data_IF_980969018563
#
_entry.id   IF_980969018563
#
_cell.length_a   1.000
_cell.length_b   1.000
_cell.length_c   1.000
_cell.angle_alpha   90.00
_cell.angle_beta   90.00
_cell.angle_gamma   90.00
#
_symmetry.space_group_name_H-M   'P 1'
#
loop_
_entity.id
_entity.type
_entity.pdbx_description
1 polymer ?
#
# COMPACT_ATOMS: atom_id res chain seq x y z
N UNK A 1 51.45 -15.77 -40.05
CA UNK A 1 50.57 -14.38 -40.42
C UNK A 1 49.82 -14.50 -40.57
N UNK A 2 48.80 -15.77 -41.44
CA UNK A 2 47.61 -16.13 -41.86
C UNK A 2 46.54 -16.88 -40.51
N UNK A 3 47.10 -17.84 -39.55
CA UNK A 3 46.66 -18.61 -38.87
C UNK A 3 46.36 -17.05 -37.46
N UNK A 4 47.21 -16.57 -37.06
CA UNK A 4 46.52 -15.05 -36.20
C UNK A 4 45.27 -14.49 -36.55
N UNK A 5 44.97 -14.53 -37.84
CA UNK A 5 43.74 -13.39 -38.07
C UNK A 5 42.57 -14.44 -38.43
N UNK A 6 42.74 -15.74 -38.59
CA UNK A 6 41.39 -16.69 -38.48
C UNK A 6 41.10 -16.36 -36.94
N UNK A 7 42.33 -17.06 -36.16
CA UNK A 7 41.74 -17.10 -34.74
C UNK A 7 41.32 -16.12 -33.92
N UNK A 8 41.57 -14.58 -34.69
CA UNK A 8 40.91 -13.54 -34.16
C UNK A 8 39.71 -13.36 -34.76
N UNK A 9 39.01 -13.31 -35.75
CA UNK A 9 37.64 -13.51 -36.12
C UNK A 9 36.87 -14.86 -36.18
N UNK A 10 37.26 -16.01 -35.11
CA UNK A 10 36.58 -16.79 -34.50
C UNK A 10 36.58 -16.64 -32.53
N UNK A 11 37.26 -15.71 -32.08
CA UNK A 11 36.74 -15.21 -31.10
C UNK A 11 36.09 -14.13 -31.04
N UNK A 12 35.96 -13.12 -32.16
CA UNK A 12 35.09 -11.90 -32.03
C UNK A 12 33.48 -12.94 -32.40
N UNK A 13 33.52 -14.04 -33.90
CA UNK A 13 32.28 -14.87 -33.41
C UNK A 13 31.54 -14.81 -32.22
N UNK A 14 32.18 -15.89 -31.81
CA UNK A 14 32.05 -16.84 -30.14
C UNK A 14 31.82 -15.76 -29.04
N UNK A 15 32.27 -14.64 -29.20
CA UNK A 15 31.88 -13.42 -28.59
C UNK A 15 30.73 -12.35 -28.65
N UNK A 16 30.26 -12.73 -30.16
CA UNK A 16 29.30 -11.81 -31.01
C UNK A 16 27.98 -13.04 -30.08
N UNK A 17 28.15 -14.39 -30.50
CA UNK A 17 27.11 -15.67 -30.18
C UNK A 17 27.03 -15.28 -28.89
N UNK A 18 27.84 -15.40 -28.01
CA UNK A 18 28.23 -15.04 -26.25
C UNK A 18 27.00 -13.81 -25.61
N UNK A 19 27.20 -12.73 -26.87
CA UNK A 19 26.40 -11.39 -25.84
C UNK A 19 24.81 -11.56 -26.72
N UNK A 20 24.74 -12.11 -27.82
CA UNK A 20 23.51 -12.39 -28.61
C UNK A 20 23.02 -13.14 -27.49
N UNK A 21 22.99 -14.70 -27.02
CA UNK A 21 22.78 -15.35 -26.06
C UNK A 21 22.25 -14.44 -24.83
N UNK A 22 23.48 -14.01 -24.07
CA UNK A 22 23.13 -13.42 -23.39
C UNK A 22 21.85 -12.32 -23.09
N UNK A 23 21.94 -11.68 -24.09
CA UNK A 23 20.87 -10.65 -24.37
C UNK A 23 19.24 -11.54 -24.47
N UNK A 24 19.28 -12.79 -25.21
CA UNK A 24 17.93 -13.57 -24.93
C UNK A 24 17.36 -13.72 -23.74
N UNK A 25 18.49 -14.53 -23.06
CA UNK A 25 18.37 -14.62 -21.60
C UNK A 25 17.73 -14.05 -21.02
N UNK A 26 18.29 -12.48 -21.13
CA UNK A 26 17.69 -11.26 -20.17
C UNK A 26 16.84 -10.82 -20.82
N UNK A 27 16.31 -10.81 -21.87
CA UNK A 27 14.90 -10.77 -22.47
C UNK A 27 13.78 -11.36 -22.06
N UNK A 28 14.56 -12.74 -22.30
CA UNK A 28 13.38 -13.78 -21.26
C UNK A 28 12.88 -14.18 -19.83
N UNK A 29 14.34 -13.46 -18.94
CA UNK A 29 13.89 -13.32 -17.70
C UNK A 29 12.84 -12.11 -17.39
N UNK A 30 13.50 -11.14 -17.96
CA UNK A 30 12.95 -9.82 -17.60
C UNK A 30 10.86 -10.01 -18.16
N UNK A 31 10.69 -10.78 -19.57
CA UNK A 31 9.71 -10.92 -19.57
C UNK A 31 8.97 -11.72 -19.10
N UNK A 32 9.61 -12.86 -18.81
CA UNK A 32 8.70 -13.51 -17.60
C UNK A 32 8.47 -13.02 -16.38
N UNK A 33 9.33 -12.35 -15.36
CA UNK A 33 9.00 -11.08 -14.36
C UNK A 33 7.56 -10.50 -15.13
N UNK A 34 7.67 -9.78 -15.88
CA UNK A 34 6.46 -9.18 -16.68
C UNK A 34 5.06 -9.59 -16.48
N UNK A 35 5.33 -10.79 -17.35
CA UNK A 35 3.63 -11.51 -17.75
C UNK A 35 3.38 -12.16 -16.15
N UNK A 36 4.62 -12.48 -15.24
CA UNK A 36 4.29 -12.67 -13.67
C UNK A 36 3.77 -11.77 -13.21
N UNK A 37 3.98 -11.09 -12.74
CA UNK A 37 3.50 -10.16 -11.95
C UNK A 37 1.74 -9.19 -12.86
N UNK A 38 1.70 -9.70 -14.35
CA UNK A 38 0.47 -9.18 -14.76
C UNK A 38 -0.51 -10.46 -14.22
N UNK A 39 0.09 -11.43 -14.01
CA UNK A 39 -0.78 -12.67 -14.07
C UNK A 39 -1.42 -13.31 -12.44
N UNK A 40 -0.53 -12.66 -11.30
CA UNK A 40 -0.38 -12.62 -10.10
C UNK A 40 -0.33 -11.16 -9.67
N UNK A 41 -1.24 -10.83 -9.90
CA UNK A 41 -1.54 -9.09 -9.33
C UNK A 41 -1.41 -9.47 -7.74
N UNK A 42 -1.03 -8.32 -6.86
CA UNK A 42 -1.16 -8.15 -5.30
C UNK A 42 -2.79 -8.16 -5.50
N UNK A 43 -3.25 -8.79 -4.10
CA UNK A 43 -4.40 -8.52 -3.60
C UNK A 43 -4.58 -6.95 -3.06
N UNK A 44 -6.14 -7.03 -3.33
CA UNK A 44 -6.52 -5.18 -2.92
C UNK A 44 -6.59 -4.94 -1.46
N UNK A 45 -6.14 -3.91 -0.65
CA UNK A 45 -6.38 -4.01 0.52
C UNK A 45 -7.01 -2.53 0.85
N UNK A 46 -7.63 -2.18 2.04
CA UNK A 46 -7.85 -1.07 2.38
C UNK A 46 -7.01 -0.46 3.26
N UNK A 47 -6.81 0.66 3.06
CA UNK A 47 -6.05 2.06 3.48
C UNK A 47 -6.99 2.40 4.57
N UNK A 48 -7.05 2.34 6.36
CA UNK A 48 -7.39 3.16 6.89
C UNK A 48 -6.53 3.77 8.03
N UNK A 49 -6.42 5.16 8.58
CA UNK A 49 -5.77 5.83 9.29
C UNK A 49 -6.58 6.88 10.35
N UNK A 50 -5.45 7.31 11.27
CA UNK A 50 -6.02 8.31 12.13
C UNK A 50 -5.16 9.63 11.30
N UNK A 51 -5.75 10.66 11.07
CA UNK A 51 -4.62 11.73 11.19
C UNK A 51 -4.83 13.22 12.34
N UNK A 52 -3.45 13.93 12.68
CA UNK A 52 -3.73 14.97 13.29
C UNK A 52 -4.14 16.13 12.98
N UNK A 53 -4.18 17.44 13.55
CA UNK A 53 -4.70 18.77 13.21
C UNK A 53 -4.04 18.68 11.93
N UNK A 54 -3.06 18.39 11.19
CA UNK A 54 -2.59 18.90 9.70
C UNK A 54 -2.78 18.22 8.76
N UNK A 55 -3.71 16.94 9.06
CA UNK A 55 -4.19 16.02 8.20
C UNK A 55 -2.76 15.15 7.27
N UNK A 56 -1.88 15.05 8.78
CA UNK A 56 -0.55 13.99 8.57
C UNK A 56 -0.80 12.75 9.66
N UNK A 57 -0.37 11.27 8.99
CA UNK A 57 -0.44 10.64 10.17
C UNK A 57 0.58 9.96 11.16
N UNK A 58 1.47 11.39 11.26
CA UNK A 58 2.57 11.46 12.29
C UNK A 58 1.85 12.64 13.33
N UNK A 59 2.78 12.11 13.99
CA UNK A 59 2.27 13.08 15.97
C UNK A 59 1.48 13.57 16.32
N UNK A 60 0.30 12.76 16.20
CA UNK A 60 -0.97 12.39 17.01
C UNK A 60 -0.67 12.20 18.46
N UNK A 61 -1.73 13.48 19.16
CA UNK A 61 -1.62 13.61 20.18
C UNK A 61 -1.88 12.09 21.20
N UNK A 62 -1.05 11.64 22.35
CA UNK A 62 -0.99 10.63 22.89
C UNK A 62 -0.94 10.64 24.53
N UNK A 63 -1.11 12.31 24.90
CA UNK A 63 -1.83 12.74 26.00
C UNK A 63 -2.58 14.03 26.03
N UNK A 64 -3.82 13.61 26.72
CA UNK A 64 -4.66 15.00 26.68
C UNK A 64 -5.22 15.25 27.68
N UNK A 65 -5.42 16.16 28.06
CA UNK A 65 -5.89 16.78 29.93
C UNK A 65 -7.14 17.16 29.71
N UNK A 66 -8.19 16.91 30.83
CA UNK A 66 -9.31 16.66 31.27
C UNK A 66 -10.07 18.39 30.99
N UNK A 67 -10.50 18.09 30.13
CA UNK A 67 -11.72 19.08 29.14
C UNK A 67 -10.74 19.33 27.71
N UNK A 68 -9.54 18.80 27.36
CA UNK A 68 -8.31 19.28 26.45
C UNK A 68 -9.51 19.11 24.91
N UNK A 69 -9.65 19.64 23.87
CA UNK A 69 -10.26 19.66 22.44
C UNK A 69 -8.90 18.89 21.53
N UNK A 70 -9.30 17.49 21.23
CA UNK A 70 -8.52 16.69 20.22
C UNK A 70 -9.28 16.97 19.16
N UNK A 71 -8.36 17.68 18.10
CA UNK A 71 -8.70 17.95 16.74
C UNK A 71 -8.20 16.48 15.71
N UNK A 72 -8.70 16.01 15.17
CA UNK A 72 -8.06 14.83 14.44
C UNK A 72 -9.20 14.27 13.53
N UNK A 73 -8.55 13.87 12.16
CA UNK A 73 -9.00 13.19 10.93
C UNK A 73 -9.50 11.60 10.53
N UNK A 74 -9.92 11.00 9.87
CA UNK A 74 -10.04 9.95 9.43
C UNK A 74 -9.41 10.00 8.04
N UNK A 75 -8.94 8.85 7.72
CA UNK A 75 -9.04 8.28 6.04
C UNK A 75 -9.18 7.09 5.88
N UNK A 76 -9.65 6.65 4.83
CA UNK A 76 -10.10 5.40 3.81
C UNK A 76 -9.55 5.75 2.69
N UNK A 77 -8.74 4.66 2.09
CA UNK A 77 -8.25 3.95 0.84
C UNK A 77 -8.55 3.26 0.31
N UNK A 78 -9.63 3.09 -1.10
CA UNK A 78 -9.85 2.00 -1.72
C UNK A 78 -8.52 1.78 -2.41
N UNK A 79 -7.80 0.59 -2.02
CA UNK A 79 -6.55 -0.09 -3.01
C UNK A 79 -7.06 -1.35 -3.59
N UNK A 80 -8.92 -1.50 -3.10
CA UNK A 80 -9.38 -2.92 -4.39
C UNK A 80 -9.70 -2.67 -5.86
N UNK A 81 -9.71 -3.46 -6.38
CA UNK A 81 -9.73 -3.43 -8.30
C UNK A 81 -11.13 -3.28 -8.29
N UNK A 82 -12.03 -2.86 -7.54
CA UNK A 82 -13.56 -2.74 -7.20
C UNK A 82 -13.90 -1.13 -6.72
N UNK A 83 -14.87 -0.47 -7.37
CA UNK A 83 -15.56 0.18 -6.40
C UNK A 83 -16.10 -0.27 -5.21
N UNK A 84 -16.14 0.42 -4.29
CA UNK A 84 -16.50 -0.02 -2.72
C UNK A 84 -17.04 0.80 -2.07
N UNK A 85 -17.95 1.00 -0.78
CA UNK A 85 -18.90 1.70 -0.17
C UNK A 85 -17.95 1.31 1.48
N UNK A 86 -17.49 2.15 1.95
CA UNK A 86 -16.97 2.20 3.19
C UNK A 86 -18.33 2.73 3.96
N UNK A 87 -17.83 2.37 5.75
CA UNK A 87 -19.15 2.49 6.35
C UNK A 87 -17.42 2.73 7.73
N UNK A 88 -17.09 4.26 8.70
CA UNK A 88 -16.68 4.27 9.47
C UNK A 88 -16.97 4.57 11.08
N UNK A 89 -16.74 3.31 11.81
CA UNK A 89 -17.29 4.02 13.24
C UNK A 89 -16.23 3.86 14.35
N UNK A 90 -16.30 5.28 14.66
CA UNK A 90 -15.28 5.69 15.54
C UNK A 90 -15.32 5.48 17.16
N UNK A 91 -15.80 4.72 17.71
CA UNK A 91 -15.46 4.06 19.17
C UNK A 91 -14.60 5.24 20.30
N UNK A 92 -15.20 5.25 21.23
CA UNK A 92 -14.11 5.82 22.73
C UNK A 92 -14.32 5.27 23.87
N UNK A 93 -13.07 4.62 23.92
CA UNK A 93 -13.05 3.58 25.23
C UNK A 93 -12.64 5.14 26.08
N UNK A 94 -12.66 4.13 27.65
CA UNK A 94 -11.90 4.54 28.66
C UNK A 94 -10.92 3.16 29.50
N UNK A 95 -10.47 3.91 30.52
CA UNK A 95 -9.41 2.83 31.49
C UNK A 95 -10.02 1.44 31.48
N UNK A 96 -11.35 1.26 31.64
CA UNK A 96 -11.40 -0.13 31.92
C UNK A 96 -12.05 -0.73 30.55
N UNK A 97 -11.63 0.18 29.20
CA UNK A 97 -12.07 -0.35 27.99
C UNK A 97 -11.09 -1.78 27.53
N UNK A 98 -12.02 -2.70 27.16
CA UNK A 98 -10.51 -3.93 27.10
C UNK A 98 -10.56 -3.84 25.26
N UNK A 99 -9.58 -3.77 24.86
CA UNK A 99 -9.24 -4.15 23.29
C UNK A 99 -8.23 -5.18 23.54
N UNK A 100 -9.08 -5.84 22.81
CA UNK A 100 -8.72 -7.42 22.20
C UNK A 100 -8.94 -7.71 20.47
N UNK A 101 -7.94 -8.74 19.64
CA UNK A 101 -7.88 -8.89 18.76
C UNK A 101 -9.00 -9.40 18.05
N UNK A 102 -9.75 -10.52 19.17
CA UNK A 102 -11.23 -11.36 18.99
C UNK A 102 -12.36 -10.92 19.35
N UNK A 103 -12.12 -9.52 20.49
CA UNK A 103 -14.20 -9.13 20.39
C UNK A 103 -13.87 -7.33 20.60
N UNK A 104 -15.13 -7.71 20.39
CA UNK A 104 -15.14 -5.59 19.67
C UNK A 104 -14.70 -5.23 21.08
N UNK A 105 -14.32 -3.67 21.25
CA UNK A 105 -13.95 -3.07 22.37
C UNK A 105 -15.07 -2.91 23.11
N UNK A 106 -15.40 -4.17 23.99
CA UNK A 106 -16.02 -4.28 25.52
C UNK A 106 -16.27 -2.65 26.32
N UNK A 107 -17.51 -2.45 26.48
CA UNK A 107 -17.73 -0.86 27.44
C UNK A 107 -17.45 0.82 26.43
N UNK A 108 -16.85 0.03 25.19
CA UNK A 108 -16.41 1.38 24.26
C UNK A 108 -17.57 2.31 23.46
N UNK A 109 -17.86 3.13 23.93
CA UNK A 109 -19.58 4.06 23.57
C UNK A 109 -18.78 4.90 21.83
N UNK A 110 -20.16 4.36 21.17
CA UNK A 110 -20.07 4.98 19.85
C UNK A 110 -19.65 6.70 19.79
N UNK A 111 -18.56 7.31 19.30
CA UNK A 111 -18.63 8.71 18.92
C UNK A 111 -19.25 9.15 17.75
N UNK A 112 -18.48 8.77 16.90
CA UNK A 112 -19.08 9.10 15.59
C UNK A 112 -19.50 7.95 14.54
N UNK A 113 -19.93 8.24 13.66
CA UNK A 113 -20.54 7.19 12.18
C UNK A 113 -20.11 8.29 11.01
N UNK A 114 -19.74 7.41 10.04
CA UNK A 114 -19.80 8.08 9.02
C UNK A 114 -19.95 7.27 7.60
N UNK A 115 -20.85 7.15 6.93
CA UNK A 115 -21.33 6.27 6.01
C UNK A 115 -21.27 6.50 4.54
N UNK A 116 -21.80 5.62 3.99
CA UNK A 116 -21.84 6.01 2.09
C UNK A 116 -20.53 6.09 1.27
N UNK A 117 -19.90 5.96 1.92
CA UNK A 117 -18.69 7.06 1.43
C UNK A 117 -18.26 5.73 -0.05
N UNK A 118 -18.45 6.21 -1.00
CA UNK A 118 -17.88 5.43 -2.13
C UNK A 118 -16.77 5.90 -2.58
N UNK A 119 -15.81 4.40 -2.71
CA UNK A 119 -14.40 5.23 -3.50
C UNK A 119 -14.48 4.24 -4.49
N UNK A 120 -13.56 4.63 -5.90
CA UNK A 120 -13.12 3.75 -6.92
C UNK A 120 -11.59 3.55 -6.26
N UNK A 121 -11.29 2.75 -7.31
CA UNK A 121 -9.78 2.03 -7.34
C UNK A 121 -8.76 3.52 -6.94
N UNK A 122 -7.99 2.94 -6.33
CA UNK A 122 -6.89 4.17 -5.82
C UNK A 122 -7.76 5.53 -5.70
N UNK A 123 -8.55 5.49 -5.35
CA UNK A 123 -9.31 6.47 -4.79
C UNK A 123 -9.26 6.37 -3.03
N UNK A 124 -8.64 7.49 -2.01
CA UNK A 124 -8.41 8.08 -0.68
C UNK A 124 -9.73 9.30 -0.67
N UNK A 125 -10.15 8.99 0.67
CA UNK A 125 -11.39 9.55 1.39
C UNK A 125 -10.55 10.31 2.84
N UNK A 126 -10.75 11.55 2.94
CA UNK A 126 -10.09 12.26 4.38
C UNK A 126 -11.78 12.81 4.84
N UNK A 127 -11.97 12.34 6.30
CA UNK A 127 -12.89 13.09 7.11
C UNK A 127 -12.81 15.11 6.82
N UNK A 128 -13.99 15.05 7.55
CA UNK A 128 -14.24 16.50 7.74
C UNK A 128 -13.71 15.94 9.52
N UNK A 129 -13.38 17.68 9.67
CA UNK A 129 -12.80 17.65 11.58
C UNK A 129 -13.58 16.73 12.13
N UNK A 130 -12.98 16.11 13.02
CA UNK A 130 -13.79 15.24 14.50
C UNK A 130 -13.39 15.98 15.54
N UNK A 131 -13.50 16.50 16.81
CA UNK A 131 -13.52 16.84 18.01
C UNK A 131 -14.67 16.05 18.93
#
# INVERSE_FOLDING_TARGET
MSDKNSELRKSEKDFEKLVTISLLLGIIIVSGFILYYLLNPEPGFVTLGILNSDKKAEDYPTTVSINERIDFYVTVGNNLRRTSTFKIQILKGDNDTLLSKDRPAELAQLAFTIDNIVLEHNQTWISDNLN
#
